data_IF_775271566532
#
_entry.id   IF_775271566532
#
_cell.length_a   1.000
_cell.length_b   1.000
_cell.length_c   1.000
_cell.angle_alpha   90.00
_cell.angle_beta   90.00
_cell.angle_gamma   90.00
#
_symmetry.space_group_name_H-M   'P 1'
#
loop_
_entity.id
_entity.type
_entity.pdbx_description
1 polymer ?
#
# COMPACT_ATOMS: atom_id res chain seq x y z
N UNK A 1 1.04 -17.90 12.34
CA UNK A 1 0.66 -18.42 11.01
C UNK A 1 1.91 -18.81 10.24
N UNK A 2 2.31 -20.33 9.99
CA UNK A 2 3.67 -20.06 8.64
C UNK A 2 3.12 -19.39 7.46
N UNK A 3 4.30 -19.31 7.28
CA UNK A 3 4.26 -18.52 5.71
C UNK A 3 3.69 -19.19 4.68
N UNK A 4 3.70 -20.64 4.41
CA UNK A 4 2.93 -21.54 3.64
C UNK A 4 1.34 -21.57 4.02
N UNK A 5 1.18 -21.70 4.88
CA UNK A 5 -0.25 -21.36 5.34
C UNK A 5 -1.34 -20.29 4.96
N UNK A 6 -0.63 -18.89 4.77
CA UNK A 6 -0.77 -17.59 4.47
C UNK A 6 -0.62 -17.52 2.96
N UNK A 7 -0.21 -18.36 2.32
CA UNK A 7 0.37 -18.65 1.04
C UNK A 7 -0.98 -18.88 0.80
N UNK A 8 -1.05 -20.46 1.11
CA UNK A 8 -2.25 -21.49 0.76
C UNK A 8 -4.00 -20.39 0.73
N UNK A 9 -3.71 -19.85 2.05
CA UNK A 9 -5.09 -18.97 2.12
C UNK A 9 -5.22 -17.63 1.18
N UNK A 10 -4.26 -17.28 0.91
CA UNK A 10 -4.30 -16.35 -0.24
C UNK A 10 -4.60 -17.07 -1.82
N UNK A 11 -4.32 -18.20 -2.08
CA UNK A 11 -4.56 -19.28 -3.47
C UNK A 11 -5.75 -19.51 -3.09
N UNK A 12 -6.85 -19.91 -1.78
CA UNK A 12 -8.01 -20.75 -1.52
C UNK A 12 -9.08 -19.09 -1.64
N UNK A 13 -8.48 -17.77 -1.58
CA UNK A 13 -9.29 -16.75 -1.46
C UNK A 13 -9.41 -16.45 -2.91
N UNK A 14 -8.36 -16.30 -3.74
CA UNK A 14 -8.54 -16.31 -5.34
C UNK A 14 -8.88 -17.14 -5.97
N UNK A 15 -8.80 -18.32 -5.72
CA UNK A 15 -9.60 -19.51 -6.20
C UNK A 15 -10.94 -19.45 -5.98
N UNK A 16 -11.34 -19.15 -4.96
CA UNK A 16 -13.02 -18.83 -4.94
C UNK A 16 -13.43 -17.56 -5.63
N UNK A 17 -12.53 -16.24 -5.34
CA UNK A 17 -13.00 -15.25 -5.86
C UNK A 17 -13.30 -15.26 -7.86
N UNK A 18 -12.92 -16.59 -8.20
CA UNK A 18 -13.24 -17.09 -9.47
C UNK A 18 -11.88 -16.95 -10.59
N UNK A 19 -12.14 -17.08 -11.99
CA UNK A 19 -11.14 -16.63 -12.85
C UNK A 19 -10.84 -15.36 -13.14
N UNK A 20 -9.55 -15.26 -13.84
CA UNK A 20 -8.81 -14.09 -13.94
C UNK A 20 -9.10 -13.11 -15.58
N UNK A 21 -10.42 -12.33 -14.81
CA UNK A 21 -10.89 -11.16 -15.91
C UNK A 21 -9.89 -10.19 -15.70
N UNK A 22 -9.59 -9.34 -17.01
CA UNK A 22 -8.97 -8.26 -17.51
C UNK A 22 -9.52 -6.96 -16.11
N UNK A 23 -10.33 -7.08 -15.73
CA UNK A 23 -10.87 -6.47 -14.47
C UNK A 23 -10.13 -6.05 -13.17
N UNK A 24 -9.39 -7.18 -13.14
CA UNK A 24 -8.40 -7.45 -12.00
C UNK A 24 -7.13 -6.10 -12.02
N UNK A 25 -6.71 -6.02 -13.08
CA UNK A 25 -5.69 -5.04 -13.57
C UNK A 25 -6.29 -3.40 -13.71
N UNK A 26 -7.64 -3.25 -13.63
CA UNK A 26 -7.84 -1.89 -13.85
C UNK A 26 -7.20 -0.99 -12.49
N UNK A 27 -6.63 -1.28 -11.48
CA UNK A 27 -6.17 -0.18 -10.91
C UNK A 27 -4.75 -0.52 -11.10
N UNK A 28 -4.45 -1.41 -11.74
CA UNK A 28 -2.68 -1.38 -12.23
C UNK A 28 -2.33 -0.59 -13.41
N UNK A 29 -3.28 0.02 -14.15
CA UNK A 29 -2.69 0.82 -15.12
C UNK A 29 -2.77 2.19 -15.10
N UNK A 30 -3.28 2.70 -13.66
CA UNK A 30 -3.37 3.81 -13.56
C UNK A 30 -2.28 4.79 -12.90
N UNK A 31 -0.94 4.01 -13.11
CA UNK A 31 0.35 3.92 -12.40
C UNK A 31 1.39 4.72 -13.51
N UNK A 32 0.66 4.77 -15.04
CA UNK A 32 1.16 5.40 -16.13
C UNK A 32 1.16 7.10 -16.34
N UNK A 33 0.15 7.75 -15.53
CA UNK A 33 -0.26 8.87 -15.87
C UNK A 33 0.21 9.69 -14.42
N UNK A 34 0.85 9.07 -13.68
CA UNK A 34 1.12 10.10 -12.17
C UNK A 34 2.68 9.99 -12.28
N UNK A 35 2.91 11.11 -13.34
CA UNK A 35 4.46 11.82 -13.17
C UNK A 35 4.41 12.70 -13.15
N UNK A 36 3.22 13.58 -13.14
CA UNK A 36 3.12 15.06 -12.83
C UNK A 36 2.15 15.60 -11.60
N UNK A 37 2.29 16.05 -10.91
CA UNK A 37 1.37 16.82 -9.91
C UNK A 37 1.13 16.43 -8.23
N UNK A 38 2.33 16.51 -7.53
CA UNK A 38 1.61 16.41 -6.15
C UNK A 38 0.83 17.96 -5.56
N UNK A 39 0.32 17.75 -5.42
CA UNK A 39 -0.55 18.83 -4.38
C UNK A 39 -1.40 18.70 -3.06
N UNK A 40 -1.19 17.76 -2.47
CA UNK A 40 -2.06 17.69 -1.24
C UNK A 40 -2.71 19.11 -0.79
N UNK A 41 -4.18 19.02 -0.21
CA UNK A 41 -4.99 19.71 -0.50
C UNK A 41 -4.50 20.74 0.52
N UNK A 42 -4.98 21.82 0.18
CA UNK A 42 -5.20 23.34 0.78
C UNK A 42 -6.54 23.24 1.03
N UNK A 43 -7.14 23.64 1.95
CA UNK A 43 -8.98 23.65 2.28
C UNK A 43 -8.09 25.20 3.00
N UNK A 44 -8.54 26.09 2.15
CA UNK A 44 -8.91 27.14 3.02
C UNK A 44 -10.25 28.12 2.06
N UNK A 45 -11.47 28.57 3.36
CA UNK A 45 -12.67 29.23 3.62
C UNK A 45 -12.82 30.23 2.50
N UNK A 46 -14.16 30.38 1.52
CA UNK A 46 -14.86 31.27 1.13
C UNK A 46 -14.31 32.80 1.63
N UNK A 47 -14.30 33.64 0.33
CA UNK A 47 -14.62 34.69 0.27
C UNK A 47 -15.48 34.99 -1.28
N UNK A 48 -16.44 35.63 -1.40
CA UNK A 48 -17.61 36.60 -2.33
C UNK A 48 -17.22 36.12 -3.65
N UNK A 49 -18.36 35.82 -3.95
CA UNK A 49 -19.09 36.18 -5.64
C UNK A 49 -18.44 37.25 -6.66
N UNK A 50 -18.34 36.42 -7.16
CA UNK A 50 -18.57 37.15 -8.88
C UNK A 50 -18.31 35.85 -10.01
N UNK A 51 -19.53 35.24 -10.73
CA UNK A 51 -19.15 34.98 -11.90
C UNK A 51 -18.14 34.09 -12.54
N UNK A 52 -17.97 33.07 -12.96
CA UNK A 52 -17.43 32.37 -13.75
C UNK A 52 -17.92 31.18 -13.99
N UNK A 53 -18.79 30.56 -14.91
CA UNK A 53 -19.40 29.48 -15.17
C UNK A 53 -18.31 28.32 -15.15
N UNK A 54 -17.02 28.81 -15.76
CA UNK A 54 -16.19 27.66 -15.66
C UNK A 54 -15.40 27.13 -14.59
N UNK A 55 -15.33 27.22 -13.43
CA UNK A 55 -14.93 26.84 -12.01
C UNK A 55 -15.74 25.60 -11.70
N UNK A 56 -16.99 25.71 -12.21
CA UNK A 56 -17.96 24.60 -11.67
C UNK A 56 -17.63 23.70 -13.12
N UNK A 57 -17.57 23.60 -14.39
CA UNK A 57 -17.05 22.81 -15.19
C UNK A 57 -16.10 21.57 -15.14
N UNK A 58 -14.88 22.62 -14.41
CA UNK A 58 -13.56 21.72 -14.00
C UNK A 58 -13.62 21.06 -12.48
N UNK A 59 -14.60 21.91 -12.02
CA UNK A 59 -14.77 20.61 -10.57
C UNK A 59 -16.31 19.29 -10.67
N UNK A 60 -16.86 19.60 -11.68
CA UNK A 60 -17.36 18.46 -12.30
C UNK A 60 -16.44 17.39 -13.44
N UNK A 61 -15.95 17.90 -14.16
CA UNK A 61 -14.88 17.60 -15.14
C UNK A 61 -13.75 16.55 -14.04
N UNK A 62 -13.06 17.03 -12.36
CA UNK A 62 -12.71 15.94 -11.62
C UNK A 62 -13.81 15.15 -10.96
N UNK A 63 -15.10 15.52 -11.04
CA UNK A 63 -16.17 14.42 -10.73
C UNK A 63 -16.51 13.21 -12.02
N UNK A 64 -16.01 13.38 -12.94
CA UNK A 64 -16.22 12.65 -13.74
C UNK A 64 -15.80 11.09 -13.32
N UNK A 65 -16.65 9.89 -13.33
CA UNK A 65 -17.24 9.35 -12.96
C UNK A 65 -15.87 8.24 -14.34
N UNK A 66 -14.89 8.10 -14.10
CA UNK A 66 -14.30 7.70 -15.85
C UNK A 66 -15.18 6.26 -16.13
N UNK A 67 -16.23 6.48 -16.73
CA UNK A 67 -16.75 5.18 -17.36
C UNK A 67 -16.19 4.95 -18.62
N UNK A 68 -14.72 4.70 -18.32
CA UNK A 68 -14.23 4.21 -19.71
C UNK A 68 -14.80 2.58 -19.45
N UNK A 69 -15.29 1.74 -20.23
CA UNK A 69 -16.21 1.21 -21.11
C UNK A 69 -15.42 0.08 -21.66
N UNK A 70 -14.00 0.46 -21.68
CA UNK A 70 -13.05 -0.29 -22.56
C UNK A 70 -12.94 -1.37 -21.72
N UNK A 71 -13.17 -2.58 -22.47
CA UNK A 71 -12.80 -3.93 -21.64
C UNK A 71 -13.25 -4.87 -20.40
N UNK A 72 -14.54 -4.89 -20.35
CA UNK A 72 -15.23 -5.51 -19.36
C UNK A 72 -16.12 -6.52 -20.00
N UNK A 73 -15.71 -7.58 -20.87
CA UNK A 73 -15.66 -8.76 -21.50
C UNK A 73 -14.80 -9.57 -20.72
N UNK A 74 -15.56 -9.82 -19.53
CA UNK A 74 -15.55 -11.24 -18.75
C UNK A 74 -16.05 -11.94 -19.78
N UNK A 75 -15.94 -13.15 -19.96
CA UNK A 75 -16.76 -13.61 -21.14
C UNK A 75 -18.08 -14.41 -19.86
N UNK A 76 -19.01 -14.88 -20.29
CA UNK A 76 -20.28 -15.22 -20.31
C UNK A 76 -20.15 -16.61 -19.49
N UNK A 77 -18.97 -17.29 -20.01
CA UNK A 77 -18.80 -18.67 -20.49
C UNK A 77 -18.28 -19.36 -19.38
N UNK A 78 -17.43 -18.62 -17.90
CA UNK A 78 -16.85 -18.65 -16.90
C UNK A 78 -17.54 -18.62 -15.88
N UNK A 79 -18.96 -18.76 -16.18
CA UNK A 79 -19.98 -19.26 -15.14
C UNK A 79 -20.06 -20.39 -14.42
N UNK A 80 -19.06 -21.40 -14.37
CA UNK A 80 -19.44 -22.73 -13.49
C UNK A 80 -19.34 -22.37 -12.21
N UNK A 81 -20.21 -22.83 -11.35
CA UNK A 81 -21.40 -22.12 -10.69
C UNK A 81 -20.29 -21.74 -9.12
N UNK A 82 -20.65 -20.24 -9.16
CA UNK A 82 -19.85 -19.56 -8.41
C UNK A 82 -20.34 -19.56 -6.78
N UNK A 83 -19.75 -20.28 -5.78
CA UNK A 83 -20.47 -20.18 -4.71
C UNK A 83 -20.48 -18.55 -4.41
N UNK A 84 -21.45 -18.11 -3.92
CA UNK A 84 -21.73 -16.55 -3.48
C UNK A 84 -21.12 -16.74 -2.04
N UNK A 85 -20.80 -15.83 -1.47
CA UNK A 85 -20.06 -15.49 -0.21
C UNK A 85 -20.77 -14.89 0.45
N UNK A 86 -21.72 -14.39 1.41
CA UNK A 86 -21.73 -13.52 2.17
C UNK A 86 -21.04 -12.52 2.69
N UNK A 87 -21.14 -10.90 2.96
CA UNK A 87 -20.20 -10.21 3.17
C UNK A 87 -19.72 -10.37 4.45
N UNK A 88 -20.62 -10.56 5.30
CA UNK A 88 -20.11 -11.31 6.39
C UNK A 88 -19.21 -12.59 6.73
N UNK A 89 -19.18 -12.57 5.94
CA UNK A 89 -17.94 -13.89 5.72
C UNK A 89 -16.71 -13.35 5.00
N UNK A 90 -16.82 -12.56 3.90
CA UNK A 90 -16.20 -11.59 3.23
C UNK A 90 -15.01 -11.17 3.67
N UNK A 91 -15.33 -9.98 4.93
CA UNK A 91 -15.24 -9.33 6.14
C UNK A 91 -13.82 -9.55 6.95
N UNK A 92 -13.77 -11.42 7.17
CA UNK A 92 -12.59 -11.32 8.18
C UNK A 92 -11.93 -12.37 6.84
N UNK A 93 -12.09 -12.39 5.39
CA UNK A 93 -10.95 -12.67 4.68
C UNK A 93 -10.11 -11.47 4.11
N UNK A 94 -10.73 -10.46 4.02
CA UNK A 94 -10.53 -9.32 3.37
C UNK A 94 -9.33 -8.99 5.03
N UNK A 95 -9.91 -8.78 6.10
CA UNK A 95 -8.34 -8.90 7.23
C UNK A 95 -7.53 -9.54 7.25
N UNK A 96 -7.24 -10.92 6.88
CA UNK A 96 -6.44 -11.57 6.81
C UNK A 96 -5.65 -11.58 5.50
N UNK A 97 -6.65 -10.91 4.43
CA UNK A 97 -5.82 -10.56 3.15
C UNK A 97 -4.39 -9.09 3.67
N UNK A 98 -5.36 -8.31 3.96
CA UNK A 98 -4.72 -6.89 4.42
C UNK A 98 -3.22 -7.43 5.60
N UNK A 99 -3.88 -8.39 6.26
CA UNK A 99 -2.51 -8.77 7.55
C UNK A 99 -1.30 -9.55 6.36
N UNK A 100 -2.06 -10.34 5.18
CA UNK A 100 -1.21 -11.33 4.49
C UNK A 100 0.02 -9.92 3.60
N UNK A 101 -0.86 -8.70 3.29
CA UNK A 101 -0.43 -8.10 2.13
C UNK A 101 0.71 -7.21 3.14
N UNK A 102 0.34 -6.34 3.97
CA UNK A 102 1.04 -5.04 4.93
C UNK A 102 1.55 -5.62 5.81
N UNK A 103 1.98 -6.70 6.71
CA UNK A 103 2.38 -6.69 8.03
C UNK A 103 4.29 -6.68 7.47
N UNK A 104 4.43 -6.17 8.71
CA UNK A 104 5.97 -5.79 7.92
C UNK A 104 6.93 -7.08 8.88
N UNK A 105 6.19 -8.52 9.02
CA UNK A 105 7.22 -9.52 8.84
C UNK A 105 6.59 -10.57 7.52
N UNK A 106 6.04 -9.90 7.14
CA UNK A 106 5.69 -11.39 5.98
C UNK A 106 7.10 -11.18 4.69
N UNK A 107 6.97 -12.61 4.93
CA UNK A 107 8.07 -12.72 3.48
C UNK A 107 6.89 -12.24 1.92
N UNK A 108 8.36 -11.75 1.40
CA UNK A 108 7.99 -10.97 -0.47
C UNK A 108 6.67 -12.54 -0.80
N UNK A 109 6.85 -13.29 -0.86
CA UNK A 109 5.96 -14.77 -1.51
C UNK A 109 4.54 -14.62 -1.20
N UNK A 110 4.23 -14.59 0.68
CA UNK A 110 3.38 -14.30 1.22
C UNK A 110 2.48 -12.44 0.43
N UNK A 111 2.94 -11.54 0.37
CA UNK A 111 2.84 -10.36 -0.36
C UNK A 111 1.98 -10.25 -1.26
N UNK A 112 3.24 -11.21 -2.51
CA UNK A 112 2.87 -11.36 -3.41
C UNK A 112 1.20 -11.91 -4.27
N UNK A 113 1.53 -13.44 -3.43
CA UNK A 113 -0.03 -14.58 -2.96
C UNK A 113 -0.93 -13.73 -2.78
N UNK A 114 -0.79 -12.31 -1.49
CA UNK A 114 -1.82 -11.52 -0.99
C UNK A 114 -2.24 -10.37 -2.14
N UNK A 115 -1.10 -9.57 -2.79
CA UNK A 115 -1.60 -8.92 -3.80
C UNK A 115 -2.90 -9.29 -4.70
N UNK A 116 -1.76 -10.60 -5.31
CA UNK A 116 -2.95 -11.22 -6.45
C UNK A 116 -4.41 -11.57 -6.07
N UNK A 117 -4.39 -12.36 -5.03
CA UNK A 117 -5.80 -12.93 -4.31
C UNK A 117 -6.45 -11.29 -3.94
N UNK A 118 -5.89 -10.19 -3.55
CA UNK A 118 -7.32 -9.14 -3.80
C UNK A 118 -7.88 -8.43 -4.88
N UNK A 119 -6.70 -8.60 -5.73
CA UNK A 119 -6.88 -8.07 -7.19
C UNK A 119 -8.09 -8.77 -8.16
N UNK A 120 -7.89 -10.23 -7.31
CA UNK A 120 -9.02 -11.16 -8.11
C UNK A 120 -10.49 -10.77 -6.91
N UNK A 121 -10.06 -10.65 -5.96
CA UNK A 121 -11.48 -10.10 -4.78
C UNK A 121 -12.26 -8.83 -5.48
N UNK A 122 -11.22 -8.02 -5.51
CA UNK A 122 -11.67 -6.66 -6.08
C UNK A 122 -12.37 -6.55 -7.67
N UNK A 123 -12.07 -7.70 -8.83
CA UNK A 123 -12.73 -7.83 -9.84
C UNK A 123 -14.17 -8.49 -9.84
N UNK A 124 -14.21 -9.96 -8.64
CA UNK A 124 -14.97 -10.52 -8.18
C UNK A 124 -16.45 -9.42 -7.87
N UNK A 125 -15.59 -8.57 -6.83
CA UNK A 125 -16.80 -7.57 -6.17
C UNK A 125 -17.24 -6.25 -7.24
N UNK A 126 -16.55 -6.19 -7.94
CA UNK A 126 -17.12 -5.73 -9.32
C UNK A 126 -18.26 -6.09 -10.25
N UNK A 127 -18.16 -7.57 -9.97
CA UNK A 127 -19.47 -8.62 -10.50
C UNK A 127 -20.50 -8.91 -9.73
N UNK A 128 -20.56 -8.94 -8.60
CA UNK A 128 -21.36 -9.44 -7.84
C UNK A 128 -21.95 -8.35 -7.01
N UNK A 129 -21.20 -7.00 -7.30
CA UNK A 129 -21.93 -5.43 -6.90
C UNK A 129 -22.17 -5.41 -6.07
N UNK A 130 -20.44 -5.43 -5.34
CA UNK A 130 -20.62 -6.03 -3.39
C UNK A 130 -20.23 -4.44 -3.16
N UNK A 131 -20.59 -3.23 -3.21
CA UNK A 131 -20.11 -1.86 -2.92
C UNK A 131 -19.47 -1.76 -1.65
N UNK A 132 -19.39 -2.75 -0.26
CA UNK A 132 -18.72 -2.82 0.35
C UNK A 132 -16.98 -3.59 -0.07
N UNK A 133 -17.15 -4.46 -0.20
CA UNK A 133 -15.99 -5.04 -1.07
C UNK A 133 -14.97 -4.39 -2.12
N UNK A 134 -15.99 -3.81 -3.12
CA UNK A 134 -15.37 -3.18 -3.78
C UNK A 134 -14.05 -1.85 -3.48
N UNK A 135 -14.21 -1.08 -2.19
CA UNK A 135 -14.33 -0.35 -1.22
C UNK A 135 -12.95 -1.07 -0.30
N UNK A 136 -13.08 -2.05 0.19
CA UNK A 136 -11.96 -2.40 1.33
C UNK A 136 -11.04 -2.95 -0.28
N UNK A 137 -11.04 -3.56 -1.17
CA UNK A 137 -10.43 -4.41 -1.98
C UNK A 137 -9.54 -3.34 -3.02
N UNK A 138 -9.79 -2.55 -3.27
CA UNK A 138 -9.41 -1.29 -3.98
C UNK A 138 -8.46 -0.20 -2.93
N UNK A 139 -9.20 -0.16 -1.70
CA UNK A 139 -8.05 0.58 -0.56
C UNK A 139 -6.82 -0.20 -0.06
N UNK A 140 -6.87 -1.13 -0.12
CA UNK A 140 -6.06 -2.38 0.13
C UNK A 140 -4.94 -2.43 -1.11
N UNK A 141 -5.02 -2.65 -2.50
CA UNK A 141 -4.67 -1.98 -3.71
C UNK A 141 -3.61 -1.02 -3.78
N UNK A 142 -4.57 -0.11 -3.44
CA UNK A 142 -3.61 1.28 -3.24
C UNK A 142 -2.71 1.64 -2.34
N UNK A 143 -3.09 0.66 -0.95
CA UNK A 143 -2.10 0.98 0.11
C UNK A 143 -0.79 0.07 -0.19
N UNK A 144 -1.23 -0.77 -0.86
CA UNK A 144 0.06 -2.04 -1.13
C UNK A 144 0.98 -0.76 -2.22
N UNK A 145 0.26 -0.78 -3.58
CA UNK A 145 1.15 0.43 -3.94
C UNK A 145 1.96 1.61 -3.66
N UNK A 146 0.87 2.23 -2.87
CA UNK A 146 1.99 3.17 -2.05
C UNK A 146 2.92 2.78 -1.15
N UNK A 147 2.71 1.30 -0.31
CA UNK A 147 4.05 0.88 0.37
C UNK A 147 5.36 0.20 -0.45
N UNK A 148 4.92 -0.50 -1.82
CA UNK A 148 5.71 -0.75 -2.86
C UNK A 148 6.92 0.61 -2.93
N UNK A 149 5.84 1.79 -3.86
CA UNK A 149 6.44 3.02 -4.26
C UNK A 149 7.28 3.75 -3.35
N UNK A 150 6.93 3.46 -1.83
CA UNK A 150 7.76 4.18 -0.71
C UNK A 150 8.80 2.90 -0.17
N UNK A 151 8.96 1.69 -0.27
CA UNK A 151 9.82 0.90 -0.32
C UNK A 151 11.17 1.26 -1.32
N UNK A 152 10.72 1.26 -2.76
CA UNK A 152 11.07 1.61 -3.22
C UNK A 152 12.29 3.28 -3.44
N UNK A 153 11.49 3.96 -2.84
CA UNK A 153 11.84 5.34 -2.68
C UNK A 153 13.03 5.36 -1.41
N UNK A 154 12.97 4.37 -0.34
CA UNK A 154 13.56 4.27 0.99
C UNK A 154 15.01 3.25 -0.11
N UNK A 155 14.70 2.22 -0.47
CA UNK A 155 15.85 1.95 -1.60
C UNK A 155 17.06 2.80 -2.17
N UNK A 156 16.26 3.53 -2.79
CA UNK A 156 17.54 4.36 -4.02
C UNK A 156 17.76 5.40 -2.66
N UNK A 157 17.10 5.72 -1.49
CA UNK A 157 17.78 7.19 -0.81
C UNK A 157 19.11 6.48 -0.11
N UNK A 158 18.73 4.92 0.15
CA UNK A 158 20.12 3.91 0.90
C UNK A 158 21.24 3.69 -0.09
N UNK A 159 20.82 3.72 -1.21
CA UNK A 159 21.81 2.98 -2.49
C UNK A 159 22.46 4.93 -2.98
N UNK A 160 21.47 5.93 -3.01
CA UNK A 160 22.19 7.38 -2.95
C UNK A 160 23.22 7.43 -2.18
N UNK A 161 23.41 7.04 -0.81
CA UNK A 161 24.27 7.58 0.62
C UNK A 161 25.18 6.95 0.35
N UNK A 162 25.82 5.96 -0.54
CA UNK A 162 27.33 5.60 -0.57
C UNK A 162 28.09 6.11 -1.53
N UNK A 163 28.03 7.17 -2.21
CA UNK A 163 28.74 8.80 -2.84
C UNK A 163 29.06 9.63 -2.09
N UNK A 164 29.65 10.12 -1.23
CA UNK A 164 30.22 11.04 -0.84
C UNK A 164 31.37 11.01 -0.08
N UNK A 165 32.32 9.66 -0.18
CA UNK A 165 33.82 9.90 0.16
C UNK A 165 34.73 10.31 -0.80
N UNK A 166 34.89 11.95 -0.67
CA UNK A 166 35.47 12.85 -1.40
C UNK A 166 36.86 11.94 -1.43
N UNK A 167 37.21 11.56 -3.28
CA UNK A 167 38.93 11.08 -3.16
C UNK A 167 39.61 12.43 -2.88
N UNK A 168 40.21 13.24 -2.11
CA UNK A 168 40.81 13.83 -2.41
C UNK A 168 42.21 13.11 -2.19
N UNK A 169 43.05 13.69 -3.28
CA UNK A 169 44.81 13.07 -3.16
C UNK A 169 45.44 13.34 -2.05
N UNK A 170 46.54 12.24 -2.16
CA UNK A 170 47.48 12.08 -1.40
C UNK A 170 48.37 13.35 -0.42
N UNK A 171 48.87 12.48 0.34
CA UNK A 171 50.57 13.60 1.20
C UNK A 171 50.07 14.25 2.13
N UNK A 172 50.68 13.53 3.54
CA UNK A 172 51.53 14.14 4.69
C UNK A 172 51.28 15.13 5.21
N UNK A 173 51.03 15.00 6.49
CA UNK A 173 51.51 15.39 7.41
C UNK A 173 50.90 15.26 8.88
N UNK A 174 51.91 15.03 9.67
CA UNK A 174 51.58 15.12 11.67
C UNK A 174 50.29 16.66 12.30
N UNK A 175 49.66 16.57 12.29
CA UNK A 175 49.16 17.04 13.20
C UNK A 175 47.72 16.70 14.18
N UNK A 176 47.75 16.19 15.27
CA UNK A 176 46.63 16.59 16.18
C UNK A 176 45.87 17.52 16.19
N UNK A 177 44.83 18.06 16.50
CA UNK A 177 44.27 18.48 17.79
C UNK A 177 43.45 18.20 18.43
N UNK A 178 43.17 18.35 20.20
CA UNK A 178 42.10 17.30 21.11
C UNK A 178 41.37 18.46 21.43
N UNK A 179 39.98 17.70 21.33
CA UNK A 179 38.73 18.19 22.38
C UNK A 179 37.72 17.35 22.55
N UNK A 180 37.92 17.41 23.75
CA UNK A 180 37.07 16.33 24.53
C UNK A 180 35.29 17.29 24.74
N UNK A 181 34.46 17.57 25.47
CA UNK A 181 33.66 16.26 26.37
C UNK A 181 32.66 15.77 26.78
N UNK A 182 32.38 14.98 28.02
CA UNK A 182 31.25 15.06 28.71
C UNK A 182 30.83 13.70 28.52
N UNK A 183 30.81 12.36 28.98
CA UNK A 183 29.92 11.48 29.28
C UNK A 183 29.85 11.38 30.76
N UNK A 184 28.41 11.35 31.53
CA UNK A 184 28.24 11.21 32.85
C UNK A 184 27.78 9.52 33.15
N UNK A 185 28.46 9.61 34.32
CA UNK A 185 29.22 7.89 35.30
C UNK A 185 27.73 7.51 35.96
N UNK A 186 27.38 6.27 35.86
CA UNK A 186 26.49 5.43 36.94
C UNK A 186 25.87 6.08 37.75
N UNK A 187 24.33 5.91 37.98
CA UNK A 187 24.23 5.50 39.60
C UNK A 187 23.55 4.36 39.00
N UNK A 188 23.49 2.94 39.79
CA UNK A 188 23.26 2.25 40.80
C UNK A 188 21.77 1.97 41.38
N UNK A 189 21.55 1.02 41.32
CA UNK A 189 20.14 -0.10 41.44
C UNK A 189 19.91 0.13 42.36
N UNK A 190 18.69 -0.09 43.10
CA UNK A 190 18.15 -0.43 44.34
C UNK A 190 16.81 -1.85 44.25
N UNK A 191 18.18 -2.87 45.01
CA UNK A 191 17.44 -3.77 44.94
C UNK A 191 16.40 -3.44 46.80
N UNK A 192 15.71 -3.76 46.65
CA UNK A 192 14.41 -3.86 47.39
C UNK A 192 13.38 -5.20 47.53
N UNK A 193 14.18 -6.30 48.16
CA UNK A 193 13.19 -7.39 49.34
C UNK A 193 11.73 -7.40 49.14
N UNK A 194 11.79 -9.08 48.68
CA UNK A 194 10.68 -9.80 49.29
C UNK A 194 10.38 -9.54 50.86
N UNK A 195 9.00 -9.15 50.80
CA UNK A 195 7.65 -9.59 51.71
C UNK A 195 6.64 -10.27 51.43
N UNK A 196 6.00 -11.51 51.35
CA UNK A 196 4.72 -12.42 51.59
C UNK A 196 4.05 -11.92 52.72
N UNK A 197 2.76 -11.16 52.53
CA UNK A 197 2.16 -12.02 53.63
C UNK A 197 0.12 -12.22 52.77
#
# INVERSE_FOLDING_TARGET
MPAASKVDACNAAAAWAGQYCKCRFELDENDLEEEEGDSLGSVSPMSSEAENGKELEDELARMRINGDSSGRNCSEDDKEARVPLPWELLQPVMRVLGHCLLAPLNPAEVRDAAAEAVRVVYARACHDLVAQAILAARSLIELDKSARKAAKAAASAASGQIVAVGTAGSNASSSRPSSKPNTPSKQRKPDTLLVSK
#
